data_IF_775729932567
#
_entry.id   IF_775729932567
#
_cell.length_a   1.000
_cell.length_b   1.000
_cell.length_c   1.000
_cell.angle_alpha   90.00
_cell.angle_beta   90.00
_cell.angle_gamma   90.00
#
_symmetry.space_group_name_H-M   'P 1'
#
loop_
_entity.id
_entity.type
_entity.pdbx_description
1 polymer ?
#
# COMPACT_ATOMS: atom_id res chain seq x y z
N UNK A 1 45.73 -33.55 -52.52
CA UNK A 1 44.70 -33.99 -51.13
C UNK A 1 45.39 -32.64 -50.57
N UNK A 2 45.45 -30.84 -50.78
CA UNK A 2 46.11 -30.53 -50.44
C UNK A 2 44.51 -28.92 -50.05
N UNK A 3 43.83 -29.14 -51.06
CA UNK A 3 42.41 -28.48 -50.61
C UNK A 3 41.23 -28.33 -49.52
N UNK A 4 41.99 -29.53 -48.45
CA UNK A 4 40.30 -29.87 -47.33
C UNK A 4 41.32 -29.07 -46.30
N UNK A 5 42.68 -28.93 -46.21
CA UNK A 5 43.18 -28.67 -44.61
C UNK A 5 43.70 -26.83 -44.99
N UNK A 6 43.79 -26.04 -46.46
CA UNK A 6 43.23 -25.16 -46.55
C UNK A 6 41.93 -24.69 -46.10
N UNK A 7 40.87 -25.23 -46.18
CA UNK A 7 39.39 -24.88 -46.19
C UNK A 7 39.22 -24.48 -44.41
N UNK A 8 39.67 -25.73 -43.66
CA UNK A 8 39.45 -26.00 -42.05
C UNK A 8 40.57 -24.90 -41.47
N UNK A 9 41.47 -24.60 -41.98
CA UNK A 9 42.06 -23.22 -41.54
C UNK A 9 41.38 -21.87 -41.64
N UNK A 10 41.02 -21.33 -42.81
CA UNK A 10 40.50 -20.40 -43.01
C UNK A 10 39.15 -20.70 -42.28
N UNK A 11 38.48 -21.54 -41.67
CA UNK A 11 36.70 -22.02 -41.22
C UNK A 11 37.58 -21.52 -39.44
N UNK A 12 38.91 -21.25 -39.20
CA UNK A 12 39.16 -21.59 -37.71
C UNK A 12 39.98 -19.82 -37.49
N UNK A 13 40.15 -19.13 -38.57
CA UNK A 13 40.53 -17.88 -38.87
C UNK A 13 39.30 -16.82 -38.55
N UNK A 14 38.12 -17.36 -39.39
CA UNK A 14 37.12 -16.64 -39.59
C UNK A 14 36.36 -16.65 -38.28
N UNK A 15 35.95 -17.78 -37.51
CA UNK A 15 35.79 -18.25 -36.30
C UNK A 15 36.58 -17.02 -35.07
N UNK A 16 37.80 -17.19 -34.87
CA UNK A 16 38.66 -16.22 -34.33
C UNK A 16 38.37 -14.59 -34.38
N UNK A 17 38.19 -14.41 -35.65
CA UNK A 17 37.81 -13.02 -35.86
C UNK A 17 36.66 -12.63 -35.54
N UNK A 18 35.40 -13.26 -35.55
CA UNK A 18 34.14 -12.96 -35.30
C UNK A 18 34.21 -13.55 -33.67
N UNK A 19 34.79 -13.95 -32.86
CA UNK A 19 34.84 -14.05 -31.60
C UNK A 19 35.41 -12.64 -30.99
N UNK A 20 36.43 -12.02 -31.72
CA UNK A 20 37.57 -10.81 -31.09
C UNK A 20 36.17 -9.27 -31.31
N UNK A 21 35.64 -9.83 -32.14
CA UNK A 21 34.68 -8.37 -33.08
C UNK A 21 33.25 -8.77 -31.80
N UNK A 22 33.39 -10.14 -31.37
CA UNK A 22 31.74 -10.04 -30.21
C UNK A 22 32.34 -9.84 -28.91
N UNK A 23 33.84 -9.51 -28.65
CA UNK A 23 34.70 -9.51 -27.23
C UNK A 23 34.39 -7.97 -27.31
N UNK A 24 35.49 -6.97 -28.53
CA UNK A 24 35.15 -6.01 -28.92
C UNK A 24 33.96 -5.04 -28.62
N UNK A 25 33.15 -5.38 -29.34
CA UNK A 25 31.62 -4.91 -29.05
C UNK A 25 31.15 -5.00 -28.05
N UNK A 26 31.26 -5.91 -27.01
CA UNK A 26 30.73 -5.79 -25.20
C UNK A 26 31.76 -5.36 -24.64
N UNK A 27 32.91 -4.60 -24.83
CA UNK A 27 33.76 -3.93 -24.24
C UNK A 27 32.95 -2.84 -24.52
N UNK A 28 32.96 -2.12 -25.28
CA UNK A 28 32.54 -0.93 -25.78
C UNK A 28 31.49 -0.45 -25.19
N UNK A 29 30.16 -1.71 -25.12
CA UNK A 29 28.97 -1.21 -24.57
C UNK A 29 29.40 -1.20 -23.05
N UNK A 30 29.99 -2.36 -22.82
CA UNK A 30 30.09 -1.90 -21.38
C UNK A 30 31.12 -0.49 -20.61
N UNK A 31 31.82 0.13 -21.65
CA UNK A 31 32.47 1.01 -21.30
C UNK A 31 31.32 2.46 -22.04
N UNK A 32 30.63 2.44 -22.60
CA UNK A 32 29.35 3.37 -22.77
C UNK A 32 28.59 3.16 -21.68
N UNK A 33 27.98 2.64 -21.22
CA UNK A 33 27.00 2.17 -19.91
C UNK A 33 27.82 3.22 -18.61
N UNK A 34 29.63 2.47 -18.86
CA UNK A 34 30.16 3.57 -17.31
C UNK A 34 30.00 4.87 -17.77
N UNK A 35 30.23 5.34 -19.05
CA UNK A 35 30.38 6.82 -18.84
C UNK A 35 28.82 7.49 -19.00
N UNK A 36 28.08 6.87 -18.71
CA UNK A 36 26.61 7.37 -18.33
C UNK A 36 26.14 7.18 -17.07
N UNK A 37 26.05 6.29 -16.47
CA UNK A 37 26.82 6.18 -14.96
C UNK A 37 27.35 7.26 -14.23
N UNK A 38 28.53 7.50 -14.89
CA UNK A 38 29.34 8.91 -14.25
C UNK A 38 28.70 10.03 -14.64
N UNK A 39 28.49 9.72 -15.69
CA UNK A 39 27.75 11.54 -16.16
C UNK A 39 26.33 11.62 -14.73
N UNK A 40 25.28 10.06 -14.69
CA UNK A 40 24.21 10.47 -13.71
C UNK A 40 24.89 10.90 -12.34
N UNK A 41 25.82 10.05 -11.63
CA UNK A 41 26.63 10.72 -10.86
C UNK A 41 26.81 12.25 -10.48
N UNK A 42 27.41 12.68 -11.45
CA UNK A 42 28.26 14.20 -11.51
C UNK A 42 27.12 15.11 -11.38
N UNK A 43 25.63 14.78 -12.26
CA UNK A 43 25.04 15.49 -11.88
C UNK A 43 24.01 16.06 -10.62
N UNK A 44 24.01 14.77 -10.29
CA UNK A 44 23.33 14.58 -8.48
C UNK A 44 24.14 15.89 -7.59
N UNK A 45 25.35 16.00 -8.23
CA UNK A 45 26.45 16.56 -6.94
C UNK A 45 26.83 18.13 -6.97
N UNK A 46 26.49 18.40 -8.14
CA UNK A 46 25.95 20.27 -8.37
C UNK A 46 25.28 21.10 -8.32
N UNK A 47 23.77 20.24 -7.62
CA UNK A 47 22.57 21.18 -6.92
C UNK A 47 22.05 20.72 -6.14
N UNK A 48 22.59 20.18 -4.75
CA UNK A 48 22.46 20.12 -3.66
C UNK A 48 22.64 20.93 -2.69
N UNK A 49 23.75 21.89 -2.89
CA UNK A 49 23.97 23.11 -1.73
C UNK A 49 23.34 24.48 -1.46
N UNK A 50 23.11 24.57 -2.75
CA UNK A 50 22.69 26.15 -3.03
C UNK A 50 21.31 25.96 -3.28
N UNK A 51 20.34 25.37 -2.55
CA UNK A 51 18.91 25.17 -2.51
C UNK A 51 18.17 24.66 -1.68
N UNK A 52 19.04 24.58 -0.33
CA UNK A 52 18.35 23.56 0.60
C UNK A 52 17.65 24.29 1.90
N UNK A 53 18.43 26.14 2.16
CA UNK A 53 18.23 26.81 3.22
C UNK A 53 16.86 27.05 2.71
N UNK A 54 16.50 27.25 1.24
CA UNK A 54 15.23 28.24 1.08
C UNK A 54 14.05 27.44 0.77
N UNK A 55 14.27 25.59 0.66
CA UNK A 55 13.10 25.06 0.75
C UNK A 55 12.59 24.46 2.52
N UNK A 56 13.40 24.73 3.28
CA UNK A 56 13.37 24.22 4.73
C UNK A 56 12.68 25.75 5.14
N UNK A 57 12.68 26.60 5.03
CA UNK A 57 11.34 27.64 5.16
C UNK A 57 10.35 27.83 4.81
N UNK A 58 10.29 27.43 3.37
CA UNK A 58 8.88 27.12 2.55
C UNK A 58 7.96 26.08 3.20
N UNK A 59 8.84 24.90 3.80
CA UNK A 59 7.91 23.79 4.21
C UNK A 59 7.44 24.54 5.42
N UNK A 60 8.13 24.70 6.41
CA UNK A 60 7.62 25.48 7.26
C UNK A 60 6.27 26.46 7.33
N UNK A 61 6.14 26.69 6.33
CA UNK A 61 5.28 28.02 6.00
C UNK A 61 3.62 27.21 6.13
N UNK A 62 4.40 26.49 4.39
CA UNK A 62 3.30 25.34 4.34
C UNK A 62 2.30 24.18 5.17
N UNK A 63 3.61 24.15 6.17
CA UNK A 63 2.89 23.48 7.46
C UNK A 63 2.17 24.13 8.63
N UNK A 64 2.09 25.53 8.46
CA UNK A 64 1.85 26.04 9.28
C UNK A 64 0.13 26.50 8.90
N UNK A 65 0.21 26.80 7.56
CA UNK A 65 -1.13 27.15 6.99
C UNK A 65 -2.14 25.56 6.35
N UNK A 66 -1.39 24.49 6.55
CA UNK A 66 -2.07 23.65 6.44
C UNK A 66 -2.82 22.82 7.93
N UNK A 67 -1.85 23.02 9.00
CA UNK A 67 -2.32 23.30 10.33
C UNK A 67 -3.84 23.85 10.64
N UNK A 68 -3.83 24.66 10.24
CA UNK A 68 -4.92 25.77 10.15
C UNK A 68 -6.71 25.75 9.45
N UNK A 69 -6.36 24.68 8.62
CA UNK A 69 -7.62 24.39 7.99
C UNK A 69 -8.27 23.32 8.55
N UNK A 70 -9.63 23.72 9.32
CA UNK A 70 -10.22 22.21 10.02
C UNK A 70 -10.59 21.33 8.45
N UNK A 71 -9.46 20.61 8.45
CA UNK A 71 -9.74 19.46 7.58
C UNK A 71 -10.78 18.05 7.96
N UNK A 72 -12.18 18.41 7.43
CA UNK A 72 -12.86 17.49 7.96
C UNK A 72 -12.81 15.92 7.35
N UNK A 73 -11.24 15.73 7.82
CA UNK A 73 -11.10 14.47 7.84
C UNK A 73 -11.43 14.09 8.97
N UNK A 74 -12.48 13.41 9.22
CA UNK A 74 -12.76 12.76 10.83
C UNK A 74 -11.54 12.07 11.33
N UNK A 75 -11.34 12.70 12.99
CA UNK A 75 -10.05 12.73 12.94
C UNK A 75 -9.20 11.19 13.02
N UNK A 76 -8.29 11.05 12.62
CA UNK A 76 -7.46 9.57 13.09
C UNK A 76 -7.64 9.78 14.53
N UNK A 77 -8.45 8.78 15.30
CA UNK A 77 -8.77 7.95 16.09
C UNK A 77 -7.43 7.60 16.77
N UNK A 78 -6.59 8.03 17.70
CA UNK A 78 -5.57 7.02 18.13
C UNK A 78 -5.24 6.04 17.87
N UNK A 79 -4.27 5.13 17.59
CA UNK A 79 -4.10 3.98 17.51
C UNK A 79 -5.00 3.14 19.02
N UNK A 80 -4.59 3.02 19.92
CA UNK A 80 -4.81 2.75 20.93
C UNK A 80 -6.75 2.53 20.63
N UNK A 81 -7.39 3.43 20.51
CA UNK A 81 -9.25 3.39 19.95
C UNK A 81 -9.23 2.72 19.46
N UNK A 82 -8.67 2.44 17.91
CA UNK A 82 -8.64 1.67 17.05
C UNK A 82 -8.62 0.26 17.23
N UNK A 83 -7.47 -0.05 18.27
CA UNK A 83 -7.34 -1.55 18.97
C UNK A 83 -8.56 -1.87 19.64
N UNK A 84 -8.78 -1.17 20.50
CA UNK A 84 -9.82 -1.42 21.52
C UNK A 84 -11.19 -1.73 21.10
N UNK A 85 -11.64 -0.75 19.81
CA UNK A 85 -12.67 -1.49 18.83
C UNK A 85 -12.62 -2.59 18.51
N UNK A 86 -11.15 -3.17 17.47
CA UNK A 86 -11.44 -3.99 17.08
C UNK A 86 -11.25 -5.28 17.82
N UNK A 87 -10.89 -5.20 18.94
CA UNK A 87 -10.90 -6.24 20.22
C UNK A 87 -12.38 -6.69 20.71
N UNK A 88 -12.86 -5.02 20.74
CA UNK A 88 -14.41 -5.43 21.32
C UNK A 88 -15.37 -5.91 20.02
N UNK A 89 -15.07 -5.46 18.83
CA UNK A 89 -16.00 -6.38 17.88
C UNK A 89 -15.35 -7.66 17.39
N UNK A 90 -14.36 -7.84 18.21
CA UNK A 90 -14.09 -9.25 18.18
C UNK A 90 -15.25 -10.25 18.68
N UNK A 91 -15.72 -9.77 20.10
CA UNK A 91 -16.43 -10.68 20.70
C UNK A 91 -17.95 -10.81 20.04
N UNK A 92 -18.26 -10.33 19.21
CA UNK A 92 -19.34 -9.84 18.61
C UNK A 92 -19.37 -10.97 16.71
N UNK A 93 -18.16 -11.14 16.21
CA UNK A 93 -17.62 -11.45 15.62
C UNK A 93 -18.18 -12.85 15.29
N UNK A 94 -19.66 -13.12 14.19
CA UNK A 94 -19.52 -14.42 13.68
C UNK A 94 -19.43 -14.67 12.51
N UNK A 95 -18.47 -15.79 11.91
CA UNK A 95 -18.02 -16.10 10.79
C UNK A 95 -19.15 -16.22 10.50
N UNK A 96 -19.33 -16.00 8.83
CA UNK A 96 -20.91 -16.72 8.04
C UNK A 96 -21.02 -18.51 7.70
N UNK A 97 -21.67 -19.00 7.93
CA UNK A 97 -21.52 -20.19 7.59
C UNK A 97 -21.11 -20.85 6.37
N UNK A 98 -20.11 -21.69 5.98
CA UNK A 98 -20.44 -22.01 4.27
C UNK A 98 -19.38 -21.08 3.88
N UNK A 99 -18.90 -19.93 4.00
CA UNK A 99 -17.88 -19.32 3.79
C UNK A 99 -16.56 -19.22 3.72
N UNK A 100 -15.93 -20.37 3.56
CA UNK A 100 -14.78 -20.46 3.53
C UNK A 100 -13.66 -19.50 3.11
N UNK A 101 -13.00 -18.68 3.82
CA UNK A 101 -11.97 -17.79 3.41
C UNK A 101 -12.37 -16.22 3.71
N UNK A 102 -13.89 -16.36 4.19
CA UNK A 102 -14.37 -14.41 4.47
C UNK A 102 -13.88 -14.41 6.05
N UNK A 103 -13.25 -14.93 6.94
CA UNK A 103 -12.47 -15.16 7.97
C UNK A 103 -10.84 -14.46 7.72
N UNK A 104 -10.83 -14.56 6.69
CA UNK A 104 -9.62 -14.25 5.74
C UNK A 104 -9.57 -12.62 5.20
N UNK A 105 -10.96 -12.13 5.03
CA UNK A 105 -11.23 -11.21 3.99
C UNK A 105 -11.08 -9.57 4.72
N UNK A 106 -10.40 -8.19 4.56
CA UNK A 106 -10.64 -7.27 4.78
C UNK A 106 -11.94 -6.59 4.24
N UNK A 107 -12.45 -5.98 5.23
CA UNK A 107 -13.44 -5.03 4.83
C UNK A 107 -13.62 -3.77 5.36
N UNK A 108 -13.95 -2.94 4.43
CA UNK A 108 -13.66 -1.26 5.22
C UNK A 108 -15.39 -1.04 4.67
N UNK A 109 -15.45 -0.62 6.22
CA UNK A 109 -16.28 0.26 6.68
C UNK A 109 -16.71 1.45 7.07
N UNK A 110 -17.62 2.22 6.90
CA UNK A 110 -18.16 3.85 7.75
C UNK A 110 -19.15 3.13 8.16
N UNK A 111 -18.91 3.54 10.12
CA UNK A 111 -19.62 3.69 10.75
C UNK A 111 -20.42 4.74 11.30
N UNK A 112 -21.71 5.23 11.26
CA UNK A 112 -22.27 6.31 11.66
C UNK A 112 -22.82 6.42 13.30
N UNK A 113 -22.66 7.09 14.04
CA UNK A 113 -22.66 6.63 16.08
C UNK A 113 -23.35 7.82 16.13
N UNK A 114 -24.26 7.77 17.23
CA UNK A 114 -24.83 8.15 18.19
C UNK A 114 -24.03 9.37 18.75
N UNK A 115 -24.42 10.19 19.61
CA UNK A 115 -23.80 11.22 20.72
C UNK A 115 -24.04 10.23 21.75
N UNK A 116 -24.01 8.74 21.88
CA UNK A 116 -23.98 7.62 22.76
C UNK A 116 -23.28 6.61 22.47
N UNK A 117 -22.49 6.60 21.58
CA UNK A 117 -21.87 5.88 20.63
C UNK A 117 -22.49 4.52 20.41
N UNK A 118 -23.62 4.69 20.02
CA UNK A 118 -24.88 3.55 19.90
C UNK A 118 -24.78 3.91 18.28
N UNK A 119 -24.59 2.42 17.32
CA UNK A 119 -24.73 2.31 15.81
C UNK A 119 -25.65 2.93 15.55
N UNK A 120 -25.79 4.08 14.39
CA UNK A 120 -27.01 4.23 13.99
C UNK A 120 -27.04 3.65 12.40
N UNK A 121 -25.74 4.02 12.03
CA UNK A 121 -25.73 3.26 10.37
C UNK A 121 -24.25 2.79 9.98
N UNK A 122 -24.33 1.73 8.82
CA UNK A 122 -23.32 0.83 8.81
C UNK A 122 -23.47 0.47 6.99
N UNK A 123 -22.37 1.38 6.82
CA UNK A 123 -22.40 1.54 4.99
C UNK A 123 -21.13 0.97 4.77
N UNK A 124 -20.86 -0.22 3.78
CA UNK A 124 -19.72 -1.18 3.18
C UNK A 124 -19.17 -0.02 1.70
N UNK A 125 -18.14 0.01 1.88
CA UNK A 125 -17.21 0.85 1.01
C UNK A 125 -17.30 0.36 -0.65
N UNK A 126 -16.51 -1.21 -0.28
CA UNK A 126 -16.61 -2.01 -1.78
C UNK A 126 -17.94 -2.19 -2.08
N UNK A 127 -18.68 -1.73 -2.32
CA UNK A 127 -20.34 -1.98 -3.40
C UNK A 127 -19.76 -2.83 -4.22
N UNK A 128 -18.61 -2.41 -5.20
CA UNK A 128 -18.45 -3.08 -6.36
C UNK A 128 -17.88 -4.70 -6.37
N UNK A 129 -17.11 -5.07 -5.09
CA UNK A 129 -16.43 -6.07 -4.85
C UNK A 129 -17.42 -6.73 -4.39
N UNK A 130 -18.47 -6.28 -3.58
CA UNK A 130 -19.84 -7.25 -2.85
C UNK A 130 -20.64 -8.01 -4.11
N UNK A 131 -20.59 -6.98 -5.07
CA UNK A 131 -21.56 -7.38 -6.08
C UNK A 131 -20.95 -8.74 -6.91
N UNK A 132 -19.49 -8.67 -7.06
CA UNK A 132 -18.42 -10.04 -7.97
C UNK A 132 -18.37 -11.07 -6.93
N UNK A 133 -17.91 -10.67 -5.91
CA UNK A 133 -17.72 -11.66 -4.98
C UNK A 133 -18.54 -12.27 -3.97
N UNK A 134 -19.23 -13.51 -3.93
CA UNK A 134 -20.06 -14.13 -2.79
C UNK A 134 -19.86 -14.07 -1.54
N UNK A 135 -17.48 -14.49 -1.42
CA UNK A 135 -17.40 -14.48 -0.12
C UNK A 135 -17.47 -13.39 0.80
N UNK A 136 -16.78 -12.29 -0.11
CA UNK A 136 -16.60 -10.76 0.49
C UNK A 136 -18.13 -10.18 0.71
N UNK A 137 -19.41 -10.88 0.05
CA UNK A 137 -20.48 -10.54 0.24
C UNK A 137 -20.75 -11.05 1.72
N UNK A 138 -20.92 -11.85 1.74
CA UNK A 138 -20.73 -13.30 2.90
C UNK A 138 -20.29 -11.97 4.19
N UNK A 139 -18.84 -11.71 3.91
CA UNK A 139 -18.05 -11.20 5.15
C UNK A 139 -18.76 -9.82 5.51
N UNK A 140 -18.90 -9.14 3.91
CA UNK A 140 -19.23 -7.85 4.78
C UNK A 140 -20.59 -7.49 5.30
N UNK A 141 -21.45 -8.76 5.09
CA UNK A 141 -22.47 -8.60 5.84
C UNK A 141 -22.65 -9.01 7.27
N UNK A 142 -21.65 -10.27 7.38
CA UNK A 142 -21.20 -10.49 9.12
C UNK A 142 -20.78 -9.18 9.50
N UNK A 143 -19.84 -8.71 9.06
CA UNK A 143 -19.13 -7.83 9.75
C UNK A 143 -19.96 -6.53 10.26
N UNK A 144 -21.31 -6.05 9.27
CA UNK A 144 -22.29 -5.14 9.28
C UNK A 144 -23.01 -5.66 10.57
N UNK A 145 -23.15 -7.09 10.52
CA UNK A 145 -23.71 -7.71 11.79
C UNK A 145 -23.17 -7.55 12.83
N UNK A 146 -21.76 -8.00 12.92
CA UNK A 146 -20.96 -7.87 14.33
C UNK A 146 -21.27 -5.98 15.07
N UNK A 147 -20.95 -5.29 13.82
CA UNK A 147 -21.14 -3.87 14.54
C UNK A 147 -22.31 -3.44 15.22
N UNK A 148 -23.23 -3.97 14.60
CA UNK A 148 -24.87 -3.84 14.99
C UNK A 148 -24.90 -4.51 16.71
N UNK A 149 -24.41 -5.36 16.50
CA UNK A 149 -24.88 -6.36 17.64
C UNK A 149 -23.56 -6.35 19.21
N UNK A 150 -22.87 -5.43 18.33
CA UNK A 150 -21.36 -4.95 19.31
C UNK A 150 -21.74 -3.29 19.83
N UNK A 151 -23.01 -2.84 19.27
CA UNK A 151 -23.58 -1.62 19.62
C UNK A 151 -24.03 -1.29 21.39
N UNK A 152 -23.67 -0.49 22.37
CA UNK A 152 -22.77 0.69 21.93
C UNK A 152 -21.13 0.37 22.28
N UNK A 153 -20.36 1.37 21.12
CA UNK A 153 -19.17 1.27 20.85
C UNK A 153 -18.12 1.51 21.69
N UNK A 154 -16.97 1.46 22.25
CA UNK A 154 -16.28 1.58 23.53
C UNK A 154 -15.93 2.75 23.19
N UNK A 155 -16.36 3.84 22.94
CA UNK A 155 -15.59 5.13 22.39
C UNK A 155 -15.28 5.95 23.78
N UNK A 156 -14.13 6.72 23.69
CA UNK A 156 -14.20 7.96 24.19
C UNK A 156 -15.45 9.08 24.61
N UNK A 157 -16.15 9.73 25.17
CA UNK A 157 -17.30 10.66 25.19
C UNK A 157 -16.47 11.99 24.79
N UNK A 158 -15.45 12.36 25.19
CA UNK A 158 -14.65 13.12 24.96
C UNK A 158 -14.06 13.15 23.01
N UNK A 159 -14.63 14.10 22.84
CA UNK A 159 -14.42 14.34 21.26
C UNK A 159 -15.66 13.37 19.82
N UNK A 160 -16.64 13.50 20.40
CA UNK A 160 -17.63 12.74 19.57
C UNK A 160 -17.40 13.57 17.72
N UNK A 161 -17.70 14.67 17.51
CA UNK A 161 -17.01 15.05 16.27
C UNK A 161 -16.08 14.40 15.82
N UNK A 162 -15.07 13.51 16.03
CA UNK A 162 -14.16 12.72 15.23
C UNK A 162 -14.56 11.27 15.47
N UNK A 163 -15.46 10.75 15.82
CA UNK A 163 -16.15 9.29 15.80
C UNK A 163 -17.59 9.33 15.28
N UNK A 164 -18.54 10.44 15.49
CA UNK A 164 -19.27 10.25 14.80
C UNK A 164 -19.90 9.60 12.98
N UNK A 165 -18.45 9.59 12.37
CA UNK A 165 -18.52 9.25 11.57
C UNK A 165 -17.41 8.61 11.34
N UNK A 166 -16.96 7.10 11.11
CA UNK A 166 -15.98 6.51 11.35
C UNK A 166 -15.89 5.60 10.29
N UNK A 167 -14.12 5.68 9.24
CA UNK A 167 -13.85 4.91 8.28
C UNK A 167 -12.83 4.04 9.07
N UNK A 168 -13.28 2.60 8.99
CA UNK A 168 -11.84 1.76 9.58
C UNK A 168 -11.89 0.40 8.38
N UNK A 169 -11.01 -0.14 7.93
CA UNK A 169 -11.06 -1.39 7.81
C UNK A 169 -11.21 -2.79 9.33
N UNK A 170 -12.04 -3.49 8.56
CA UNK A 170 -12.59 -4.79 9.38
C UNK A 170 -11.81 -5.47 9.28
N UNK A 171 -10.52 -6.05 9.36
CA UNK A 171 -9.92 -7.19 9.56
C UNK A 171 -10.36 -9.03 10.54
N UNK A 172 -10.88 -9.49 9.98
CA UNK A 172 -11.53 -10.84 10.76
C UNK A 172 -10.26 -11.52 11.54
N UNK A 173 -8.91 -11.46 11.01
CA UNK A 173 -7.71 -12.16 11.73
C UNK A 173 -7.29 -12.12 13.20
N UNK A 174 -7.53 -10.55 13.08
CA UNK A 174 -7.13 -9.64 14.43
C UNK A 174 -8.42 -10.22 15.05
N UNK A 175 -8.92 -10.61 14.67
CA UNK A 175 -10.26 -10.65 15.70
C UNK A 175 -10.54 -12.38 16.16
N UNK A 176 -10.24 -13.29 15.11
CA UNK A 176 -10.11 -14.95 15.39
C UNK A 176 -9.38 -15.33 15.91
N UNK A 177 -8.30 -14.21 16.58
CA UNK A 177 -7.00 -15.08 17.62
C UNK A 177 -7.48 -15.10 18.98
N UNK A 178 -8.21 -15.90 19.57
CA UNK A 178 -8.57 -16.08 21.01
C UNK A 178 -9.01 -17.30 21.22
#
# INVERSE_FOLDING_TARGET
MTSKLQDLTERKKQQRRAEQEKEKKKQEAKAKLNKLLEKQAKKKQDTADADRQEAEEKIEDLIGQALNTPRKTSGALGATVIDQLRNHLAICWSPPPGAAGADSLIVDIIVRLNNRAEVQDVEIVDKARMNRDSTFKAAARAARRAVVDCSPLPLPLDNHDTWKELQFEFDPRFITRS
#
